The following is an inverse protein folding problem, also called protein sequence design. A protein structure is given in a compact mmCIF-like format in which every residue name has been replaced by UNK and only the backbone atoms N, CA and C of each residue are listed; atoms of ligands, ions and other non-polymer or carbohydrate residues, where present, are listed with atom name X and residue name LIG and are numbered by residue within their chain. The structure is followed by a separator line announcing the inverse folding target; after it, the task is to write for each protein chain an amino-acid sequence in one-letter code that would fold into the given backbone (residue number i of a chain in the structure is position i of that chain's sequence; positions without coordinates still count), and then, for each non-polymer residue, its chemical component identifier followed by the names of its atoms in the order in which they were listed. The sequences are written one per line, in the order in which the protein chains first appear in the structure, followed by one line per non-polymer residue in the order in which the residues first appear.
data_IF_630033362806
#
_entry.id   IF_630033362806
#
_cell.length_a   1.000
_cell.length_b   1.000
_cell.length_c   1.000
_cell.angle_alpha   90.00
_cell.angle_beta   90.00
_cell.angle_gamma   90.00
#
_symmetry.space_group_name_H-M   'P 1'
#
loop_
_entity.id
_entity.type
_entity.pdbx_description
1 polymer ?
#
# COMPACT_ATOMS: atom_id res chain seq x y z
N UNK A 1 -3.55 2.00 4.97
CA UNK A 1 -2.84 0.58 5.49
C UNK A 1 -1.38 0.78 4.56
N UNK A 2 -0.62 0.53 5.47
CA UNK A 2 1.02 0.28 4.87
C UNK A 2 1.13 -1.30 5.23
N UNK A 3 1.26 -2.07 3.91
CA UNK A 3 2.12 -3.13 4.16
C UNK A 3 2.86 -4.18 3.15
N UNK A 4 3.25 -4.90 3.48
CA UNK A 4 3.90 -6.08 2.13
C UNK A 4 2.93 -7.53 1.79
N UNK A 5 2.16 -7.61 2.64
CA UNK A 5 1.83 -9.07 2.27
C UNK A 5 -0.05 -8.38 1.61
N UNK A 6 -0.35 -8.95 0.11
CA UNK A 6 -1.54 -8.45 -0.59
C UNK A 6 -2.60 -9.49 0.08
N UNK A 7 -2.27 -10.68 0.83
CA UNK A 7 -3.39 -11.56 1.19
C UNK A 7 -4.01 -11.47 2.44
N UNK A 8 -3.13 -9.90 3.22
CA UNK A 8 -3.60 -10.00 4.91
C UNK A 8 -3.83 -7.95 4.79
N UNK A 9 -2.78 -7.10 4.41
CA UNK A 9 -2.80 -6.14 4.30
C UNK A 9 -3.36 -5.58 3.51
N UNK A 10 -3.54 -6.06 2.29
CA UNK A 10 -4.07 -5.25 1.22
C UNK A 10 -5.77 -5.83 0.84
N UNK A 11 -5.81 -7.25 1.17
CA UNK A 11 -6.77 -7.63 1.47
C UNK A 11 -7.84 -6.98 2.94
N UNK A 12 -7.10 -6.80 4.11
CA UNK A 12 -7.90 -6.20 4.94
C UNK A 12 -8.25 -4.99 4.79
N UNK A 13 -7.51 -4.16 4.33
CA UNK A 13 -7.63 -3.02 4.02
C UNK A 13 -8.74 -2.82 2.97
N UNK A 14 -8.87 -3.62 1.94
CA UNK A 14 -9.47 -3.75 0.82
C UNK A 14 -11.08 -3.68 1.68
N UNK A 15 -11.10 -4.70 2.79
CA UNK A 15 -12.68 -4.97 3.12
C UNK A 15 -12.93 -3.72 3.93
N UNK A 16 -12.44 -3.20 4.66
CA UNK A 16 -12.52 -2.01 5.88
C UNK A 16 -12.58 -0.66 4.77
N UNK A 17 -12.45 -0.59 3.69
CA UNK A 17 -12.32 0.10 2.08
C UNK A 17 -11.51 1.19 2.50
N UNK A 18 -10.49 0.86 3.38
CA UNK A 18 -9.42 1.68 3.39
C UNK A 18 -8.63 1.85 2.34
N UNK A 19 -7.52 3.61 2.16
CA UNK A 19 -6.90 3.38 1.03
C UNK A 19 -5.33 2.57 1.69
N UNK A 20 -4.95 1.64 0.86
CA UNK A 20 -3.51 0.92 0.74
C UNK A 20 -2.11 1.14 -0.02
N UNK A 21 -1.26 0.95 0.75
CA UNK A 21 0.25 0.96 0.14
C UNK A 21 1.14 -0.46 0.81
N UNK A 22 1.05 -1.38 -1.15
CA UNK A 22 1.73 -2.25 -0.93
C UNK A 22 3.57 -2.08 -1.19
N UNK A 23 4.08 -2.44 0.11
CA UNK A 23 5.74 -2.23 -0.43
C UNK A 23 6.22 -3.55 -0.31
N UNK A 24 7.58 -3.14 -1.22
CA UNK A 24 8.27 -4.34 -1.70
C UNK A 24 9.52 -4.82 -0.87
N UNK A 25 9.72 -4.77 0.68
CA UNK A 25 10.64 -4.69 1.56
C UNK A 25 10.27 -6.40 2.55
N UNK A 26 8.94 -6.94 1.92
CA UNK A 26 8.62 -7.90 2.89
C UNK A 26 8.37 -9.53 1.89
N UNK A 27 6.97 -9.53 2.29
CA UNK A 27 6.63 -11.05 1.57
C UNK A 27 6.28 -10.81 0.22
N UNK A 28 5.91 -9.43 -0.46
CA UNK A 28 5.74 -9.35 -1.66
C UNK A 28 7.06 -8.39 -1.94
N UNK A 29 7.34 -9.13 -3.28
CA UNK A 29 8.79 -8.90 -3.25
C UNK A 29 8.86 -7.95 -5.33
N UNK A 30 7.21 -8.01 -5.59
CA UNK A 30 7.25 -7.24 -7.30
C UNK A 30 5.78 -8.56 -8.28
N UNK A 31 5.92 -8.22 -9.40
CA UNK A 31 4.95 -8.60 -10.01
C UNK A 31 3.43 -8.39 -9.76
N UNK A 32 2.25 -8.93 -9.84
CA UNK A 32 1.21 -9.25 -10.03
C UNK A 32 0.48 -9.18 -8.58
N UNK A 33 -0.06 -8.13 -7.68
CA UNK A 33 -0.36 -9.14 -6.50
C UNK A 33 -1.74 -9.58 -6.33
N UNK A 34 -2.18 -10.11 -5.27
CA UNK A 34 -3.24 -11.62 -5.16
C UNK A 34 -4.25 -10.42 -4.96
N UNK A 35 -4.50 -9.20 -4.55
CA UNK A 35 -4.88 -7.88 -4.13
C UNK A 35 -4.83 -6.62 -4.70
N UNK A 36 -5.41 -6.03 -5.02
CA UNK A 36 -5.39 -4.45 -5.64
C UNK A 36 -5.30 -3.87 -4.47
N UNK A 37 -3.57 -3.23 -4.94
CA UNK A 37 -2.94 -2.19 -3.25
C UNK A 37 -4.13 -0.52 -4.37
N UNK A 38 -4.08 0.54 -3.20
CA UNK A 38 -4.68 1.38 -3.59
C UNK A 38 -2.85 2.14 -4.68
N UNK A 39 -1.87 1.75 -3.78
CA UNK A 39 -0.30 2.11 -4.87
C UNK A 39 0.72 1.07 -4.29
N UNK A 40 1.52 1.16 -5.31
CA UNK A 40 2.25 0.30 -4.51
C UNK A 40 3.67 1.08 -4.60
N UNK A 41 4.94 1.01 -3.43
CA UNK A 41 5.99 1.80 -2.87
C UNK A 41 7.04 0.77 -3.23
N UNK A 42 8.54 1.57 -3.55
CA UNK A 42 9.26 0.22 -3.08
C UNK A 42 9.71 -0.03 -1.80
N UNK A 43 9.48 0.97 -0.78
CA UNK A 43 9.65 1.03 0.68
C UNK A 43 8.73 1.18 1.26
N UNK A 44 8.79 1.30 2.48
CA UNK A 44 8.05 2.35 4.01
C UNK A 44 8.13 3.73 3.48
N UNK A 45 9.37 4.60 3.40
CA UNK A 45 9.59 5.55 3.35
C UNK A 45 9.00 6.47 1.99
N UNK A 46 8.84 5.65 0.98
CA UNK A 46 7.97 6.21 -0.15
C UNK A 46 6.62 6.05 -0.23
N UNK A 47 6.50 5.06 0.30
CA UNK A 47 4.61 4.79 1.18
C UNK A 47 4.32 6.49 1.99
N UNK A 48 4.74 6.60 2.88
CA UNK A 48 4.59 7.39 3.85
C UNK A 48 4.80 9.16 3.04
N UNK A 49 5.63 9.06 2.19
CA UNK A 49 5.76 10.31 1.37
C UNK A 49 4.56 10.80 0.55
N UNK A 50 4.12 9.38 -0.28
CA UNK A 50 2.98 9.28 -0.99
C UNK A 50 1.87 9.72 0.25
N UNK A 51 1.61 8.89 1.11
CA UNK A 51 0.10 9.10 1.83
C UNK A 51 0.40 10.37 2.12
N UNK A 52 1.30 11.12 2.45
CA UNK A 52 1.52 13.02 3.11
C UNK A 52 1.46 13.40 1.85
N UNK A 53 1.73 13.12 0.97
CA UNK A 53 1.74 14.10 -0.44
C UNK A 53 0.17 14.20 -0.94
N UNK A 54 -0.29 13.32 -1.16
CA UNK A 54 -1.67 12.82 -1.27
C UNK A 54 -2.93 13.74 -0.84
N UNK A 55 -2.64 13.84 1.08
CA UNK A 55 -3.85 13.77 1.66
C UNK A 55 -3.07 15.47 2.08
N UNK A 56 -2.20 16.51 1.43
CA UNK A 56 -1.79 17.79 1.58
C UNK A 56 -1.96 18.57 0.33
N UNK A 57 -1.93 17.89 -0.32
CA UNK A 57 -2.32 18.39 -1.96
C UNK A 57 -3.88 17.98 -2.04
N UNK A 58 -4.74 17.35 -1.77
CA UNK A 58 -5.87 17.20 -1.88
C UNK A 58 -6.40 18.23 -1.26
N UNK A 59 -6.17 19.10 -0.76
CA UNK A 59 -6.79 20.25 0.37
C UNK A 59 -6.38 21.83 -0.60
#
# INVERSE_FOLDING_TARGET
MIGDNPESDIAGANAANWQSVLVKTGVFSGGKPSHEPTHQAEDVEEAVRWAITRTYSAN
#
